data_IF_828596626888
#
_entry.id   IF_828596626888
#
_cell.length_a   1.000
_cell.length_b   1.000
_cell.length_c   1.000
_cell.angle_alpha   90.00
_cell.angle_beta   90.00
_cell.angle_gamma   90.00
#
_symmetry.space_group_name_H-M   'P 1'
#
loop_
_entity.id
_entity.type
_entity.pdbx_description
1 polymer ?
#
# COMPACT_ATOMS: atom_id res chain seq x y z
N UNK A 1 37.79 -15.09 -9.72
CA UNK A 1 36.69 -14.13 -9.54
C UNK A 1 36.82 -12.85 -8.95
N UNK A 2 36.38 -12.00 -9.29
CA UNK A 2 37.15 -10.09 -8.77
C UNK A 2 36.80 -10.15 -7.63
N UNK A 3 37.16 -9.89 -6.47
CA UNK A 3 36.65 -9.39 -5.25
C UNK A 3 36.73 -8.01 -4.67
N UNK A 4 36.17 -7.24 -5.83
CA UNK A 4 36.41 -6.13 -5.48
C UNK A 4 34.73 -5.56 -5.45
N UNK A 5 34.13 -6.41 -4.48
CA UNK A 5 33.02 -5.63 -3.55
C UNK A 5 32.92 -4.43 -2.96
N UNK A 6 32.21 -3.66 -3.44
CA UNK A 6 32.27 -2.13 -2.90
C UNK A 6 31.66 -2.20 -1.40
N UNK A 7 32.38 -1.98 -0.30
CA UNK A 7 32.47 -1.67 1.12
C UNK A 7 31.01 -1.54 1.54
N UNK A 8 30.38 -2.15 2.11
CA UNK A 8 29.21 -1.64 2.77
C UNK A 8 29.50 -0.45 3.26
N UNK A 9 28.03 0.29 3.04
CA UNK A 9 28.00 1.54 4.27
C UNK A 9 27.53 1.41 5.26
N UNK A 10 27.82 1.64 6.55
CA UNK A 10 27.48 2.10 7.99
C UNK A 10 26.76 3.11 7.92
N UNK A 11 25.42 2.78 8.21
CA UNK A 11 24.75 3.41 8.95
C UNK A 11 24.69 5.19 9.53
N UNK A 12 25.65 5.14 10.09
CA UNK A 12 26.24 6.14 10.79
C UNK A 12 26.76 7.09 9.97
N UNK A 13 27.69 6.37 8.95
CA UNK A 13 28.35 6.90 7.77
C UNK A 13 27.32 7.77 7.04
N UNK A 14 26.00 6.68 6.55
CA UNK A 14 25.15 7.34 5.59
C UNK A 14 24.42 8.72 6.17
N UNK A 15 23.72 8.92 7.42
CA UNK A 15 23.32 9.64 7.80
C UNK A 15 24.27 11.09 8.04
N UNK A 16 26.06 10.97 8.62
CA UNK A 16 26.23 11.79 8.17
C UNK A 16 26.65 12.42 6.42
N UNK A 17 26.48 11.71 5.32
CA UNK A 17 26.66 12.29 4.52
C UNK A 17 24.96 12.79 3.97
N UNK A 18 23.85 12.58 4.46
CA UNK A 18 22.64 13.34 4.52
C UNK A 18 22.52 14.50 5.05
N UNK A 19 23.15 14.49 6.58
CA UNK A 19 22.99 15.57 7.42
C UNK A 19 23.95 16.58 6.96
N UNK A 20 24.88 16.58 5.76
CA UNK A 20 25.62 17.38 5.19
C UNK A 20 24.93 18.71 4.99
N UNK A 21 23.29 18.62 3.88
CA UNK A 21 22.29 19.50 3.01
C UNK A 21 21.79 19.81 4.04
N UNK A 22 21.23 21.51 4.00
CA UNK A 22 20.16 21.86 4.27
C UNK A 22 18.69 20.98 4.17
N UNK A 23 18.12 20.61 5.19
CA UNK A 23 16.76 20.17 4.88
C UNK A 23 15.86 20.27 4.03
N UNK A 24 15.51 21.52 4.11
CA UNK A 24 14.46 22.13 3.01
C UNK A 24 14.99 22.32 1.70
N UNK A 25 16.00 22.09 1.24
CA UNK A 25 16.57 22.23 0.52
C UNK A 25 17.03 20.65 -0.36
N UNK A 26 17.18 19.91 0.52
CA UNK A 26 17.53 18.83 0.12
C UNK A 26 16.24 17.75 -0.47
N UNK A 27 14.78 18.52 0.63
CA UNK A 27 13.81 17.69 0.04
C UNK A 27 13.47 18.48 -1.31
N UNK A 28 13.59 19.69 -1.42
CA UNK A 28 13.18 20.40 -2.74
C UNK A 28 13.51 19.80 -3.93
N UNK A 29 15.40 19.48 -3.48
CA UNK A 29 16.42 18.62 -4.78
C UNK A 29 15.45 17.19 -5.02
N UNK A 30 14.87 16.34 -4.08
CA UNK A 30 14.59 15.26 -4.11
C UNK A 30 13.62 15.32 -4.83
N UNK A 31 12.39 16.02 -4.56
CA UNK A 31 11.20 16.73 -4.86
C UNK A 31 11.49 16.98 -6.36
N UNK A 32 12.31 17.74 -7.05
CA UNK A 32 12.20 17.91 -8.42
C UNK A 32 13.02 16.99 -9.33
N UNK A 33 13.65 15.85 -8.48
CA UNK A 33 14.62 14.92 -9.34
C UNK A 33 13.46 13.59 -9.67
N UNK A 34 12.42 13.22 -8.83
CA UNK A 34 11.37 12.85 -8.71
C UNK A 34 10.23 12.80 -9.81
N UNK A 35 10.15 14.45 -9.88
CA UNK A 35 9.26 14.87 -10.70
C UNK A 35 9.56 14.86 -12.05
N UNK A 36 11.28 14.50 -12.47
CA UNK A 36 11.62 15.02 -13.40
C UNK A 36 11.20 13.48 -14.37
N UNK A 37 11.96 12.38 -13.24
CA UNK A 37 11.45 10.85 -13.76
C UNK A 37 10.23 10.62 -14.34
N UNK A 38 8.73 11.13 -13.36
CA UNK A 38 7.92 11.10 -14.06
C UNK A 38 7.62 11.60 -15.11
N UNK A 39 8.35 12.77 -15.68
CA UNK A 39 7.89 13.45 -16.38
C UNK A 39 8.50 12.79 -17.83
N UNK A 40 9.52 12.00 -17.77
CA UNK A 40 10.50 12.01 -18.74
C UNK A 40 10.56 10.29 -19.41
N UNK A 41 9.08 10.02 -19.12
CA UNK A 41 8.45 8.55 -19.56
C UNK A 41 7.06 8.60 -19.19
N UNK A 42 6.18 9.41 -19.78
CA UNK A 42 5.09 9.41 -20.17
C UNK A 42 4.38 7.68 -20.14
N UNK A 43 4.99 6.97 -21.13
CA UNK A 43 4.29 5.34 -21.91
C UNK A 43 5.01 4.57 -21.17
N UNK A 44 3.78 3.37 -21.32
CA UNK A 44 4.36 1.79 -21.22
C UNK A 44 5.75 1.97 -22.51
N UNK A 45 6.49 2.36 -22.23
CA UNK A 45 7.95 1.50 -23.43
C UNK A 45 7.36 0.31 -22.81
N UNK A 46 7.01 -0.49 -23.51
CA UNK A 46 7.18 -1.77 -23.93
C UNK A 46 8.40 -2.44 -24.21
N UNK A 47 9.49 -1.76 -24.46
CA UNK A 47 10.94 -2.04 -23.82
C UNK A 47 11.28 -1.65 -22.73
N UNK A 48 11.25 -2.51 -21.71
CA UNK A 48 11.80 -2.12 -20.27
C UNK A 48 13.25 -1.41 -20.64
N UNK A 49 13.16 -0.91 -19.47
CA UNK A 49 14.28 0.37 -19.39
C UNK A 49 15.39 -0.99 -18.98
N UNK A 50 16.65 -0.82 -19.78
CA UNK A 50 17.89 -1.46 -19.54
C UNK A 50 18.69 -1.56 -18.66
N UNK A 51 17.88 -0.63 -17.34
CA UNK A 51 18.49 -0.21 -15.98
C UNK A 51 17.79 -0.52 -15.00
N UNK A 52 16.66 -1.22 -15.44
CA UNK A 52 15.17 -1.98 -14.06
C UNK A 52 15.04 -1.44 -12.72
N UNK A 53 15.89 -0.10 -12.53
CA UNK A 53 15.88 0.51 -11.32
C UNK A 53 15.49 1.73 -11.33
N UNK A 54 14.50 2.47 -12.37
CA UNK A 54 14.01 3.63 -11.83
C UNK A 54 12.81 3.53 -10.74
N UNK A 55 11.59 2.86 -10.56
CA UNK A 55 10.95 2.72 -9.62
C UNK A 55 11.39 2.38 -8.28
N UNK A 56 12.61 1.70 -8.37
CA UNK A 56 13.39 1.30 -7.26
C UNK A 56 13.91 2.51 -6.82
N UNK A 57 14.40 3.46 -7.72
CA UNK A 57 15.19 4.52 -7.22
C UNK A 57 14.49 5.52 -6.52
N UNK A 58 13.37 5.40 -6.38
CA UNK A 58 11.88 6.56 -6.14
C UNK A 58 12.15 6.13 -4.97
N UNK A 59 11.78 4.48 -4.78
CA UNK A 59 11.80 4.31 -3.41
C UNK A 59 12.65 4.52 -2.35
N UNK A 60 13.87 4.46 -3.22
CA UNK A 60 15.00 5.15 -1.80
C UNK A 60 14.95 6.28 -2.12
N UNK A 61 14.61 7.13 -3.18
CA UNK A 61 14.82 8.81 -2.73
C UNK A 61 13.32 9.00 -1.80
N UNK A 62 12.07 8.40 -2.05
CA UNK A 62 11.12 8.47 -0.79
C UNK A 62 11.84 8.21 0.47
N UNK A 63 12.77 7.16 0.90
CA UNK A 63 13.01 7.12 1.97
C UNK A 63 14.64 7.71 2.69
N UNK A 64 15.05 8.38 1.23
CA UNK A 64 15.98 9.57 2.07
C UNK A 64 15.20 10.73 2.28
N UNK A 65 14.17 11.19 1.30
CA UNK A 65 13.36 12.35 2.20
C UNK A 65 12.91 11.91 3.49
N UNK A 66 12.68 10.85 3.98
CA UNK A 66 11.49 10.15 5.49
C UNK A 66 13.01 10.53 6.43
N UNK A 67 14.38 10.26 6.49
CA UNK A 67 15.72 9.92 6.78
C UNK A 67 15.91 11.59 7.17
N UNK A 68 15.88 12.45 5.81
CA UNK A 68 16.22 13.91 5.90
C UNK A 68 15.47 14.63 6.76
N UNK A 69 14.01 14.30 6.85
CA UNK A 69 13.20 14.77 7.59
C UNK A 69 13.37 14.63 8.78
N UNK A 70 13.59 13.42 9.39
CA UNK A 70 14.13 13.04 10.58
C UNK A 70 15.55 13.53 10.98
N UNK A 71 16.65 13.55 10.48
CA UNK A 71 18.01 13.71 11.21
C UNK A 71 18.76 14.50 10.36
N UNK A 72 18.07 15.68 9.71
CA UNK A 72 18.88 16.55 8.92
C UNK A 72 18.12 18.18 9.68
N UNK A 73 18.83 19.34 9.37
CA UNK A 73 18.61 20.50 9.90
C UNK A 73 18.54 21.49 8.65
N UNK A 74 18.30 22.58 8.96
CA UNK A 74 18.63 24.07 8.16
C UNK A 74 19.89 24.72 8.29
N UNK A 75 20.52 24.25 9.11
CA UNK A 75 21.96 25.25 9.74
C UNK A 75 23.38 24.31 8.96
N UNK A 76 23.02 24.22 7.63
CA UNK A 76 24.17 23.65 7.00
C UNK A 76 24.19 24.33 5.38
N UNK A 77 25.57 24.21 4.98
CA UNK A 77 25.91 25.13 3.78
C UNK A 77 25.90 24.29 2.91
N UNK A 78 26.28 23.18 2.63
CA UNK A 78 26.23 22.66 1.13
C UNK A 78 24.73 22.26 0.52
N UNK A 79 25.08 22.89 -0.71
CA UNK A 79 23.52 23.26 -1.60
C UNK A 79 23.57 21.91 -2.39
N UNK A 80 22.20 20.89 -2.42
CA UNK A 80 22.14 19.92 -2.92
C UNK A 80 21.56 20.20 -4.71
N UNK A 81 22.50 19.36 -5.34
CA UNK A 81 21.90 19.33 -6.95
C UNK A 81 21.78 17.78 -6.95
N UNK A 82 21.50 17.63 -8.59
CA UNK A 82 21.22 16.03 -8.62
C UNK A 82 22.10 14.97 -8.78
N UNK A 83 23.68 15.38 -8.54
CA UNK A 83 24.41 14.03 -8.49
C UNK A 83 24.57 14.28 -7.26
N UNK A 84 24.22 14.88 -6.62
CA UNK A 84 24.20 14.92 -4.59
C UNK A 84 22.90 13.90 -4.17
N UNK A 85 21.88 14.16 -5.21
CA UNK A 85 20.70 13.18 -4.95
C UNK A 85 20.98 11.69 -5.09
N UNK A 86 21.37 12.15 -6.36
CA UNK A 86 21.73 10.19 -6.84
C UNK A 86 23.03 9.64 -5.85
N UNK A 87 23.60 10.47 -5.61
CA UNK A 87 24.81 9.41 -4.40
C UNK A 87 24.17 9.31 -3.38
N UNK A 88 23.42 9.94 -2.89
CA UNK A 88 22.41 9.62 -1.29
C UNK A 88 21.32 8.33 -1.94
N UNK A 89 20.99 8.11 -2.76
CA UNK A 89 19.85 7.26 -2.91
C UNK A 89 20.95 5.57 -3.71
N UNK A 90 21.62 5.97 -3.82
CA UNK A 90 23.01 5.18 -4.11
C UNK A 90 23.71 4.78 -3.12
N UNK A 91 24.02 5.83 -1.92
CA UNK A 91 24.78 5.45 -0.79
C UNK A 91 23.51 4.61 0.17
N UNK A 92 22.46 4.86 0.41
CA UNK A 92 21.19 4.52 0.76
C UNK A 92 21.09 2.76 0.48
N UNK A 93 21.35 2.56 -1.12
CA UNK A 93 21.26 1.25 -1.55
C UNK A 93 22.51 0.51 -1.04
N UNK A 94 23.66 1.07 -1.05
CA UNK A 94 24.80 0.57 -0.16
C UNK A 94 24.51 0.07 1.32
N UNK A 95 23.96 0.83 1.74
CA UNK A 95 23.77 0.81 3.54
C UNK A 95 23.20 -0.33 3.77
N UNK A 96 24.60 -1.25 4.97
CA UNK A 96 24.27 -2.24 5.43
C UNK A 96 23.38 -2.25 6.77
N UNK A 97 21.97 -2.78 7.09
CA UNK A 97 21.43 -2.68 8.23
C UNK A 97 22.15 -3.40 9.23
N UNK A 98 22.57 -3.23 10.82
CA UNK A 98 23.40 -4.23 11.26
C UNK A 98 23.12 -5.43 11.70
N UNK A 99 21.55 -5.77 11.31
CA UNK A 99 21.30 -7.32 10.81
C UNK A 99 22.05 -8.55 9.87
N UNK A 100 23.19 -7.72 9.13
CA UNK A 100 23.43 -8.35 8.14
C UNK A 100 25.00 -8.75 8.87
N UNK A 101 25.25 -8.35 10.01
CA UNK A 101 26.20 -8.88 11.00
C UNK A 101 26.25 -10.44 11.66
N UNK A 102 24.86 -10.27 11.17
CA UNK A 102 24.49 -12.45 11.79
C UNK A 102 24.04 -12.96 10.57
N UNK A 103 24.70 -13.95 9.23
CA UNK A 103 23.78 -14.12 8.31
C UNK A 103 23.26 -15.85 8.56
N UNK A 104 23.82 -15.86 9.33
CA UNK A 104 22.50 -17.58 9.97
C UNK A 104 21.35 -16.71 10.87
N UNK A 105 21.34 -15.27 11.25
CA UNK A 105 20.01 -15.31 11.86
C UNK A 105 19.10 -15.34 10.56
N UNK A 106 18.17 -16.15 10.91
CA UNK A 106 17.31 -16.68 9.96
C UNK A 106 15.94 -15.05 10.05
N UNK A 107 15.63 -14.94 11.55
CA UNK A 107 15.00 -13.60 11.55
C UNK A 107 15.40 -12.14 11.09
N UNK A 108 16.61 -11.89 11.51
CA UNK A 108 17.26 -10.89 10.55
C UNK A 108 16.93 -10.98 9.31
N UNK A 109 17.28 -11.94 8.33
CA UNK A 109 16.81 -12.03 6.99
C UNK A 109 15.86 -11.82 6.54
N UNK A 110 14.60 -12.74 7.16
CA UNK A 110 13.29 -12.20 6.82
C UNK A 110 12.81 -10.87 7.14
N UNK A 111 13.04 -10.07 8.04
CA UNK A 111 12.85 -8.91 8.77
C UNK A 111 13.31 -8.15 7.76
N UNK A 112 15.19 -7.83 7.14
CA UNK A 112 15.94 -7.55 5.76
C UNK A 112 14.73 -7.10 4.67
N UNK A 113 14.51 -8.70 4.47
CA UNK A 113 14.08 -8.84 2.96
C UNK A 113 12.45 -8.39 3.18
N UNK A 114 11.60 -8.67 4.12
CA UNK A 114 10.85 -7.86 4.37
C UNK A 114 10.53 -6.01 4.06
N UNK A 115 11.44 -6.00 4.78
CA UNK A 115 11.42 -4.26 4.78
C UNK A 115 12.13 -3.78 3.26
N UNK A 116 12.68 -4.40 2.65
CA UNK A 116 13.49 -4.34 1.03
C UNK A 116 12.28 -4.00 0.08
N UNK A 117 11.20 -5.65 0.94
CA UNK A 117 10.12 -5.36 -0.67
C UNK A 117 9.21 -4.50 -0.14
N UNK A 118 8.42 -4.32 0.62
CA UNK A 118 8.09 -2.98 1.64
C UNK A 118 8.08 -1.71 1.09
N UNK A 119 9.80 -1.49 0.33
CA UNK A 119 10.62 -0.40 0.42
C UNK A 119 10.19 -0.34 -0.74
N UNK A 120 10.33 -1.18 -2.03
CA UNK A 120 10.84 -1.37 -3.36
C UNK A 120 9.25 -2.12 -3.97
N UNK A 121 8.71 -2.70 -3.55
CA UNK A 121 7.27 -3.79 -4.56
C UNK A 121 6.23 -2.60 -4.61
N UNK A 122 6.00 -1.71 -3.28
CA UNK A 122 5.41 -1.09 -3.75
C UNK A 122 5.23 0.17 -4.48
N UNK A 123 6.79 0.45 -5.05
CA UNK A 123 6.64 1.32 -6.25
C UNK A 123 6.31 1.12 -7.72
N UNK A 124 6.41 -0.88 -7.28
CA UNK A 124 6.43 -1.22 -9.29
C UNK A 124 4.78 -1.77 -9.31
N UNK A 125 4.06 -1.41 -8.22
CA UNK A 125 2.43 -1.83 -9.24
C UNK A 125 1.93 -1.00 -9.67
N UNK A 126 1.26 -0.76 -10.30
CA UNK A 126 0.22 -0.14 -11.00
C UNK A 126 -0.53 1.00 -10.48
N UNK A 127 -0.36 2.19 -10.52
CA UNK A 127 -0.74 3.29 -9.66
C UNK A 127 -2.91 3.48 -9.88
N UNK A 128 -2.65 2.89 -11.70
CA UNK A 128 -4.14 3.37 -12.03
C UNK A 128 -5.02 2.00 -11.38
N UNK A 129 -4.86 0.79 -11.47
CA UNK A 129 -5.47 -0.46 -11.13
C UNK A 129 -5.63 0.01 -9.08
N UNK A 130 -4.69 0.59 -8.59
CA UNK A 130 -4.37 0.73 -6.86
C UNK A 130 -6.38 1.72 -7.09
N UNK A 131 -5.79 2.77 -8.21
CA UNK A 131 -6.66 4.02 -7.85
C UNK A 131 -8.32 3.61 -8.39
N UNK A 132 -8.39 2.57 -9.38
CA UNK A 132 -9.78 2.64 -9.99
C UNK A 132 -10.41 1.24 -8.60
N UNK A 133 -9.67 0.84 -8.16
CA UNK A 133 -10.07 -0.48 -6.86
C UNK A 133 -10.43 0.59 -6.14
N UNK A 134 -9.52 1.53 -4.90
CA UNK A 134 -10.41 2.37 -4.76
C UNK A 134 -11.51 2.80 -4.84
N UNK A 135 -11.59 3.44 -5.83
CA UNK A 135 -12.89 4.19 -6.05
C UNK A 135 -13.99 2.54 -6.31
N UNK A 136 -13.59 1.58 -6.66
CA UNK A 136 -14.53 0.97 -6.32
C UNK A 136 -15.20 0.39 -5.57
N UNK A 137 -14.47 0.29 -4.53
CA UNK A 137 -14.13 0.14 -2.95
C UNK A 137 -15.22 0.82 -1.85
N UNK A 138 -14.16 2.46 -2.20
CA UNK A 138 -14.89 3.29 -1.23
C UNK A 138 -16.00 4.26 -2.06
N UNK A 139 -15.91 4.33 -3.61
CA UNK A 139 -16.76 5.26 -3.64
C UNK A 139 -18.09 4.69 -3.68
N UNK A 140 -19.36 5.07 -4.14
CA UNK A 140 -20.80 4.95 -4.17
C UNK A 140 -20.86 4.11 -5.66
N UNK A 141 -20.05 2.84 -5.80
CA UNK A 141 -20.36 1.91 -7.20
C UNK A 141 -21.59 0.99 -6.51
N UNK A 142 -22.53 1.19 -7.37
CA UNK A 142 -23.72 0.49 -7.27
C UNK A 142 -23.52 -1.33 -7.66
N UNK A 143 -22.82 -1.42 -8.68
CA UNK A 143 -22.58 -2.68 -8.70
C UNK A 143 -21.71 -3.24 -7.86
N UNK A 144 -21.12 -2.56 -7.19
CA UNK A 144 -20.24 -3.56 -5.31
C UNK A 144 -21.15 -3.51 -4.49
N UNK A 145 -22.12 -2.58 -4.22
CA UNK A 145 -23.36 -2.95 -3.30
C UNK A 145 -23.36 -1.19 -3.21
N UNK A 146 -24.09 -1.49 -1.51
CA UNK A 146 -24.80 -0.63 -0.53
C UNK A 146 -23.16 0.43 -0.40
N UNK A 147 -22.98 1.42 -0.18
CA UNK A 147 -22.53 2.45 0.53
C UNK A 147 -21.31 1.65 2.07
N UNK A 148 -20.27 2.20 1.62
CA UNK A 148 -19.42 2.07 2.80
C UNK A 148 -20.41 2.19 4.53
N UNK A 149 -20.81 1.34 5.53
CA UNK A 149 -21.15 2.08 6.58
C UNK A 149 -20.68 3.47 6.82
N UNK A 150 -21.67 4.48 7.57
CA UNK A 150 -21.48 5.71 8.14
C UNK A 150 -20.83 6.57 7.35
N UNK A 151 -20.86 6.50 5.55
CA UNK A 151 -20.62 7.64 5.02
C UNK A 151 -20.65 8.94 4.77
N UNK A 152 -21.97 9.30 5.83
CA UNK A 152 -22.80 10.73 6.00
C UNK A 152 -21.40 10.86 7.11
N UNK A 153 -21.59 10.30 8.15
CA UNK A 153 -20.22 10.42 8.95
C UNK A 153 -18.88 10.75 8.88
N UNK A 154 -18.52 9.89 7.92
CA UNK A 154 -17.07 9.89 7.23
C UNK A 154 -16.77 10.84 6.82
N UNK A 155 -18.35 11.84 6.04
CA UNK A 155 -17.89 12.77 4.75
C UNK A 155 -17.74 14.04 6.11
N UNK A 156 -18.01 14.16 7.25
CA UNK A 156 -18.36 15.00 8.31
C UNK A 156 -17.07 15.04 8.65
N UNK A 157 -16.42 13.96 9.14
CA UNK A 157 -15.19 13.74 9.85
C UNK A 157 -14.28 14.01 9.17
N UNK A 158 -14.14 13.74 7.61
CA UNK A 158 -12.94 13.82 6.66
C UNK A 158 -13.10 15.51 5.92
N UNK A 159 -14.39 16.13 5.95
CA UNK A 159 -14.85 17.19 5.35
C UNK A 159 -14.90 17.28 3.61
N UNK A 160 -14.92 15.52 3.15
CA UNK A 160 -15.08 15.56 2.41
C UNK A 160 -15.38 13.84 1.85
N UNK A 161 -16.18 13.56 0.65
CA UNK A 161 -16.26 12.48 0.27
C UNK A 161 -14.53 11.34 -0.25
N UNK A 162 -14.98 10.21 -0.14
CA UNK A 162 -13.84 9.08 -0.27
C UNK A 162 -14.09 9.32 -1.95
N UNK A 163 -14.68 9.88 -2.97
CA UNK A 163 -14.44 10.09 -4.19
C UNK A 163 -14.09 11.38 -4.49
N UNK A 164 -13.89 12.09 -3.48
CA UNK A 164 -13.64 13.43 -3.51
C UNK A 164 -11.91 13.67 -2.66
N UNK A 165 -11.59 12.56 -1.95
CA UNK A 165 -10.22 12.36 -1.44
C UNK A 165 -9.16 11.77 -2.67
N UNK A 166 -9.63 10.85 -3.69
CA UNK A 166 -9.36 10.33 -4.96
C UNK A 166 -9.19 11.53 -5.78
N UNK A 167 -10.08 12.57 -5.96
CA UNK A 167 -9.77 13.28 -6.90
C UNK A 167 -8.43 14.52 -6.22
N UNK A 168 -8.54 14.89 -5.04
CA UNK A 168 -7.52 15.70 -4.47
C UNK A 168 -6.15 14.49 -4.81
N UNK A 169 -6.07 13.42 -4.49
CA UNK A 169 -4.86 12.84 -4.49
C UNK A 169 -4.68 13.04 -5.79
N UNK A 170 -5.17 12.83 -6.81
CA UNK A 170 -5.12 12.75 -8.25
C UNK A 170 -4.50 14.67 -8.67
N UNK A 171 -5.37 15.33 -7.66
CA UNK A 171 -4.61 16.81 -8.47
C UNK A 171 -3.43 17.07 -7.63
N UNK A 172 -3.07 16.34 -6.35
CA UNK A 172 -1.74 17.10 -5.71
C UNK A 172 -0.55 15.96 -6.69
N UNK A 173 -0.71 14.88 -7.14
CA UNK A 173 -0.15 13.89 -8.10
C UNK A 173 0.64 14.85 -9.84
N UNK A 174 -0.64 15.37 -10.08
CA UNK A 174 -0.66 16.51 -10.92
C UNK A 174 0.18 17.51 -10.90
N UNK A 175 -0.09 18.25 -9.78
CA UNK A 175 0.50 19.63 -9.22
C UNK A 175 2.20 19.58 -9.05
N UNK A 176 2.58 17.87 -8.07
CA UNK A 176 4.21 17.27 -8.19
C UNK A 176 4.71 16.87 -9.48
N UNK A 177 4.35 17.48 -10.24
CA UNK A 177 4.67 16.73 -11.54
C UNK A 177 4.93 17.78 -12.35
N UNK A 178 3.77 18.68 -12.36
CA UNK A 178 3.83 19.87 -13.04
C UNK A 178 4.69 21.30 -12.27
N UNK A 179 4.59 21.24 -11.20
CA UNK A 179 5.84 22.48 -10.45
C UNK A 179 6.83 21.69 -9.68
N UNK A 180 7.13 20.61 -10.61
CA UNK A 180 8.82 19.92 -10.30
C UNK A 180 8.84 19.07 -8.74
N UNK A 181 7.73 18.95 -7.97
CA UNK A 181 7.11 18.18 -7.07
C UNK A 181 7.49 19.42 -5.40
N UNK A 182 6.91 20.54 -5.83
CA UNK A 182 7.00 21.90 -5.19
C UNK A 182 6.32 22.93 -4.88
N UNK A 183 5.25 23.48 -4.82
CA UNK A 183 4.15 24.29 -5.40
C UNK A 183 3.82 25.31 -4.03
N UNK A 184 3.64 27.01 -4.36
CA UNK A 184 3.15 27.92 -3.01
C UNK A 184 1.37 27.45 -2.72
N UNK A 185 1.23 27.35 -1.67
CA UNK A 185 -0.38 27.14 -1.27
C UNK A 185 -1.36 27.96 -2.28
N UNK A 186 -0.72 29.09 -3.02
CA UNK A 186 -2.11 29.99 -3.30
C UNK A 186 -2.58 29.11 -4.64
N UNK A 187 -1.34 28.73 -5.38
CA UNK A 187 -1.82 27.54 -6.63
C UNK A 187 -2.98 26.69 -6.45
N UNK A 188 -3.82 25.94 -4.89
CA UNK A 188 -4.79 25.53 -4.76
C UNK A 188 -5.88 26.08 -5.05
N UNK A 189 -5.78 27.84 -4.47
CA UNK A 189 -6.58 28.41 -4.70
C UNK A 189 -7.05 29.17 -5.87
N UNK A 190 -6.23 28.72 -6.84
CA UNK A 190 -6.65 29.60 -8.59
C UNK A 190 -8.43 28.35 -9.35
N UNK A 191 -8.31 29.00 -9.26
CA UNK A 191 -10.19 29.01 -10.13
C UNK A 191 -10.32 28.17 -11.04
N UNK A 192 -9.28 27.73 -11.86
CA UNK A 192 -8.75 26.75 -13.31
C UNK A 192 -8.91 25.26 -12.54
N UNK A 193 -8.19 25.50 -11.34
CA UNK A 193 -7.95 24.34 -10.47
C UNK A 193 -9.09 24.07 -9.64
N UNK A 194 -9.97 24.72 -9.67
CA UNK A 194 -11.24 24.42 -8.47
C UNK A 194 -12.56 23.87 -9.15
N UNK A 195 -12.19 24.15 -10.94
CA UNK A 195 -13.17 24.09 -12.26
C UNK A 195 -12.66 22.70 -12.33
N UNK A 196 -11.88 21.77 -12.01
CA UNK A 196 -11.44 20.21 -12.22
C UNK A 196 -12.64 19.51 -11.70
N UNK A 197 -12.77 19.95 -10.11
CA UNK A 197 -13.73 19.01 -8.78
C UNK A 197 -15.19 19.58 -9.66
N UNK A 198 -16.20 18.38 -9.55
CA UNK A 198 -17.44 18.77 -10.33
C UNK A 198 -18.21 18.82 -8.81
N UNK A 199 -17.57 18.46 -7.37
CA UNK A 199 -18.22 18.85 -5.94
C UNK A 199 -18.14 20.33 -5.83
N UNK A 200 -18.78 20.44 -4.75
CA UNK A 200 -19.43 21.62 -3.91
C UNK A 200 -17.72 21.70 -3.03
N UNK A 201 -16.47 21.45 -3.67
CA UNK A 201 -15.67 21.31 -2.69
C UNK A 201 -15.32 23.04 -3.05
N UNK A 202 -15.31 23.69 -2.40
CA UNK A 202 -14.43 25.21 -2.62
C UNK A 202 -12.91 25.31 -2.35
N UNK A 203 -12.53 25.82 -2.64
CA UNK A 203 -10.73 25.69 -2.29
C UNK A 203 -10.52 25.59 -0.58
N UNK A 204 -11.16 26.61 0.27
CA UNK A 204 -11.13 26.58 1.45
C UNK A 204 -11.38 24.58 2.25
N UNK A 205 -12.37 23.85 1.38
CA UNK A 205 -12.65 22.68 1.56
C UNK A 205 -11.49 21.97 1.28
N UNK A 206 -10.83 21.98 -0.10
CA UNK A 206 -9.76 21.68 -0.55
C UNK A 206 -8.40 21.79 0.67
N UNK A 207 -8.07 23.02 0.83
CA UNK A 207 -7.34 23.16 1.93
C UNK A 207 -7.60 22.72 3.01
N UNK A 208 -8.30 22.80 3.77
CA UNK A 208 -8.94 21.92 5.40
C UNK A 208 -8.73 20.42 4.84
N UNK A 209 -8.80 19.58 3.52
CA UNK A 209 -8.89 17.90 3.33
C UNK A 209 -6.99 18.24 3.56
N UNK A 210 -6.31 19.27 2.70
CA UNK A 210 -5.14 18.81 2.13
C UNK A 210 -4.05 18.80 3.98
N UNK A 211 -4.89 19.59 4.83
CA UNK A 211 -3.85 20.13 5.86
C UNK A 211 -4.69 18.90 6.74
N UNK A 212 -5.32 18.42 6.46
CA UNK A 212 -5.94 17.37 7.58
C UNK A 212 -5.55 15.87 7.19
N UNK A 213 -5.37 15.61 5.92
CA UNK A 213 -5.25 14.47 5.50
C UNK A 213 -4.14 14.13 4.53
N UNK A 214 -3.58 14.93 4.18
CA UNK A 214 -2.34 14.72 3.20
C UNK A 214 -1.15 15.73 3.26
N UNK A 215 -1.22 16.77 4.18
CA UNK A 215 -0.15 17.39 4.58
C UNK A 215 0.18 17.94 5.63
N UNK A 216 1.74 17.61 6.12
CA UNK A 216 2.03 18.44 7.83
C UNK A 216 3.13 19.24 7.94
N UNK A 217 3.00 20.15 8.25
CA UNK A 217 4.69 20.89 9.11
C UNK A 217 6.06 19.85 9.21
N UNK A 218 6.66 20.22 8.49
CA UNK A 218 8.12 19.58 8.25
C UNK A 218 9.16 19.32 9.79
N UNK A 219 8.53 20.49 10.59
CA UNK A 219 8.83 20.13 12.16
C UNK A 219 7.81 18.99 12.88
N UNK A 220 6.63 19.07 12.48
CA UNK A 220 5.80 17.77 13.06
C UNK A 220 5.73 16.42 12.77
N UNK A 221 6.25 16.49 11.35
CA UNK A 221 7.12 15.47 10.87
C UNK A 221 8.12 15.00 11.41
N UNK A 222 9.46 15.99 11.86
CA UNK A 222 10.32 15.46 12.23
C UNK A 222 10.30 15.02 13.65
N UNK A 223 9.31 15.20 13.91
CA UNK A 223 9.16 14.97 15.68
C UNK A 223 8.09 13.74 15.94
N UNK A 224 7.44 13.66 15.05
CA UNK A 224 7.01 12.23 14.61
C UNK A 224 7.42 11.13 14.35
N UNK A 225 8.71 11.29 13.67
CA UNK A 225 9.78 10.28 13.14
C UNK A 225 10.68 9.83 14.29
N UNK A 226 10.58 11.10 14.81
CA UNK A 226 11.98 10.69 15.95
C UNK A 226 11.23 9.90 17.38
N UNK A 227 10.04 10.05 17.50
CA UNK A 227 8.97 9.20 18.13
C UNK A 227 9.22 8.30 18.06
N UNK A 228 8.81 7.70 16.73
CA UNK A 228 8.28 6.27 16.20
C UNK A 228 9.48 6.01 15.63
N UNK A 229 11.10 6.25 15.69
CA UNK A 229 12.21 5.29 15.80
C UNK A 229 12.75 5.19 16.61
N UNK A 230 12.53 3.73 16.78
CA UNK A 230 12.47 2.27 18.00
C UNK A 230 13.78 2.56 18.15
N UNK A 231 14.45 2.26 17.04
CA UNK A 231 16.23 2.53 16.69
C UNK A 231 16.66 3.67 15.56
N UNK A 232 17.51 4.74 16.36
CA UNK A 232 17.97 5.64 15.43
C UNK A 232 19.11 5.46 14.36
N UNK A 233 19.13 3.98 14.37
CA UNK A 233 20.00 2.84 13.37
C UNK A 233 19.02 2.74 12.41
N UNK A 234 17.57 2.50 12.45
CA UNK A 234 16.68 1.57 11.67
C UNK A 234 16.69 2.72 10.39
N UNK A 235 17.21 2.74 9.44
CA UNK A 235 16.84 3.59 8.62
C UNK A 235 15.82 3.04 7.17
N UNK A 236 15.65 1.65 7.50
CA UNK A 236 14.67 0.62 7.40
C UNK A 236 13.29 0.83 7.80
N UNK A 237 13.36 1.48 8.76
CA UNK A 237 12.18 1.43 9.87
C UNK A 237 10.95 2.60 8.74
N UNK A 238 10.67 3.43 10.03
CA UNK A 238 9.40 4.24 9.72
C UNK A 238 9.70 5.46 9.20
N UNK A 239 8.71 5.86 7.78
CA UNK A 239 8.92 6.46 6.94
C UNK A 239 7.62 7.69 7.31
N UNK A 240 7.67 8.98 8.12
CA UNK A 240 6.26 9.91 8.17
C UNK A 240 5.68 10.14 6.86
N UNK A 241 6.29 9.85 5.42
CA UNK A 241 5.75 10.82 4.67
C UNK A 241 4.53 9.48 3.87
N UNK A 242 4.56 8.48 4.21
CA UNK A 242 3.52 7.20 3.89
C UNK A 242 2.41 7.63 4.47
N UNK A 243 2.40 8.19 6.06
CA UNK A 243 0.94 8.98 6.34
C UNK A 243 0.25 10.78 5.60
N UNK A 244 1.45 11.18 5.76
CA UNK A 244 1.81 12.54 5.16
C UNK A 244 2.40 12.73 3.97
N UNK A 245 2.07 12.78 3.10
CA UNK A 245 2.93 12.83 1.51
C UNK A 245 3.29 13.78 1.31
N UNK A 246 2.56 15.00 1.78
CA UNK A 246 2.88 16.27 1.57
C UNK A 246 3.30 17.12 2.90
N UNK A 247 4.84 17.80 2.90
CA UNK A 247 5.36 18.37 3.51
C UNK A 247 5.13 20.31 3.31
N UNK A 248 4.46 20.76 4.18
CA UNK A 248 4.32 22.01 4.44
C UNK A 248 5.75 22.75 5.35
N UNK A 249 6.47 23.39 4.06
CA UNK A 249 7.47 24.28 4.22
C UNK A 249 7.27 25.58 5.19
N UNK A 250 8.33 26.13 5.65
CA UNK A 250 8.09 27.69 5.95
C UNK A 250 7.92 28.60 4.89
N UNK A 251 6.94 29.75 4.90
CA UNK A 251 6.33 30.34 3.79
C UNK A 251 5.22 29.99 2.94
N UNK A 252 4.77 29.18 3.27
CA UNK A 252 3.26 28.75 2.33
C UNK A 252 3.30 27.95 1.00
N UNK A 253 4.49 27.23 1.75
CA UNK A 253 5.08 26.51 0.42
C UNK A 253 5.07 24.93 0.81
N UNK A 254 4.60 24.18 -0.53
CA UNK A 254 4.30 22.86 0.08
C UNK A 254 5.67 22.12 -1.02
N UNK A 255 5.67 20.57 -0.48
CA UNK A 255 6.59 19.75 -1.35
C UNK A 255 6.35 18.35 -1.29
N UNK A 256 6.33 17.66 -2.09
CA UNK A 256 5.59 16.65 -2.46
C UNK A 256 7.13 15.42 -2.95
N UNK A 257 8.12 15.14 -2.07
CA UNK A 257 9.24 14.27 -2.26
C UNK A 257 8.50 13.09 -3.33
N UNK A 258 7.81 12.58 -3.46
CA UNK A 258 7.20 11.48 -4.67
C UNK A 258 5.64 11.39 -4.58
N UNK A 259 5.82 12.21 -5.69
CA UNK A 259 3.96 12.04 -6.88
C UNK A 259 3.50 10.86 -5.93
N UNK A 260 4.01 9.46 -6.27
CA UNK A 260 3.57 8.41 -6.19
C UNK A 260 3.15 8.30 -4.60
N UNK A 261 3.70 8.81 -3.74
CA UNK A 261 3.12 8.76 -2.38
C UNK A 261 1.86 8.91 -1.82
N UNK A 262 1.80 10.41 -2.88
CA UNK A 262 0.29 10.78 -2.57
C UNK A 262 -0.71 9.82 -3.34
N UNK A 263 -0.90 9.33 -4.50
CA UNK A 263 -1.61 8.52 -4.83
C UNK A 263 -1.75 7.21 -3.98
N UNK A 264 -0.81 6.39 -3.29
CA UNK A 264 -0.37 5.75 -2.21
C UNK A 264 -1.27 6.06 -1.23
N UNK A 265 -1.11 7.04 0.01
CA UNK A 265 -2.36 7.75 0.55
C UNK A 265 -3.66 7.44 -0.01
N UNK A 266 -3.74 7.65 -1.09
CA UNK A 266 -5.47 7.74 -1.53
C UNK A 266 -5.86 6.06 -2.08
N UNK A 267 -4.94 5.06 -1.64
CA UNK A 267 -5.41 4.05 -2.36
C UNK A 267 -6.42 3.13 -1.35
N UNK A 268 -6.49 1.88 -1.92
CA UNK A 268 -7.48 0.96 -1.02
C UNK A 268 -7.12 1.09 0.64
N UNK A 269 -5.59 1.14 1.00
CA UNK A 269 -4.69 0.66 2.00
C UNK A 269 -4.91 2.53 2.94
N UNK A 270 -4.32 3.62 2.01
CA UNK A 270 -4.29 4.69 2.61
C UNK A 270 -5.67 5.42 3.09
N UNK A 271 -6.88 5.29 2.49
CA UNK A 271 -8.25 5.40 2.74
C UNK A 271 -8.91 4.61 3.68
N UNK A 272 -8.30 3.42 4.07
CA UNK A 272 -8.61 2.37 5.29
C UNK A 272 -8.39 2.91 6.13
N UNK A 273 -6.75 3.67 6.43
CA UNK A 273 -6.43 4.06 7.67
C UNK A 273 -6.95 5.55 7.57
N UNK A 274 -7.25 6.70 6.51
CA UNK A 274 -7.55 7.42 6.51
C UNK A 274 -9.30 7.46 7.84
N UNK A 275 -10.10 6.51 7.02
CA UNK A 275 -11.45 5.83 7.34
C UNK A 275 -11.38 5.53 9.07
N UNK A 276 -10.51 4.57 9.65
CA UNK A 276 -9.84 4.36 10.86
C UNK A 276 -9.72 5.68 11.70
N UNK A 277 -8.85 6.56 11.52
CA UNK A 277 -8.57 7.78 11.97
C UNK A 277 -9.84 8.72 12.23
N UNK A 278 -10.07 8.91 11.21
CA UNK A 278 -11.71 9.77 10.86
C UNK A 278 -12.62 9.38 12.10
N UNK A 279 -13.01 7.85 12.27
CA UNK A 279 -14.15 7.21 13.27
C UNK A 279 -13.36 7.33 14.56
N UNK A 280 -12.00 7.40 14.49
CA UNK A 280 -11.41 7.63 16.36
C UNK A 280 -11.67 6.06 16.69
N UNK A 281 -10.97 5.25 15.45
CA UNK A 281 -11.32 3.48 16.04
C UNK A 281 -10.96 3.05 17.56
N UNK A 282 -10.41 4.09 18.01
CA UNK A 282 -9.57 3.50 19.23
C UNK A 282 -11.20 3.81 20.15
N UNK A 283 -11.85 5.28 20.21
CA UNK A 283 -12.65 5.56 21.06
C UNK A 283 -14.00 5.05 20.52
N UNK A 284 -14.21 4.59 19.19
CA UNK A 284 -15.52 3.85 18.68
C UNK A 284 -15.51 2.77 17.98
N UNK A 285 -14.92 1.60 19.03
CA UNK A 285 -15.05 0.14 18.37
C UNK A 285 -15.91 -0.56 17.46
N UNK A 286 -17.20 -0.15 17.86
CA UNK A 286 -18.06 -0.35 17.12
C UNK A 286 -18.54 -0.14 15.95
N UNK A 287 -18.69 1.12 15.80
CA UNK A 287 -18.37 1.95 14.50
C UNK A 287 -17.50 1.88 13.33
N UNK A 288 -16.25 1.29 13.65
CA UNK A 288 -15.42 0.96 13.24
C UNK A 288 -15.45 -0.55 12.58
N UNK A 289 -16.10 -1.57 13.49
CA UNK A 289 -16.53 -3.04 13.02
C UNK A 289 -17.53 -2.65 12.22
N UNK A 290 -18.36 -1.92 11.78
CA UNK A 290 -19.40 -1.82 11.28
C UNK A 290 -18.57 -1.31 9.81
N UNK A 291 -18.05 -0.54 9.75
CA UNK A 291 -17.26 0.42 8.64
C UNK A 291 -16.14 -1.19 7.93
N UNK A 292 -15.64 -2.03 9.11
CA UNK A 292 -14.84 -2.76 8.38
C UNK A 292 -15.49 -3.76 7.47
N UNK A 293 -16.60 -4.50 8.43
CA UNK A 293 -17.64 -5.19 7.92
C UNK A 293 -18.75 -5.06 6.69
N UNK A 294 -18.49 -3.58 6.74
CA UNK A 294 -19.00 -3.18 5.44
C UNK A 294 -18.57 -3.10 4.20
N UNK A 295 -16.70 -2.77 4.27
CA UNK A 295 -15.78 -2.89 3.48
C UNK A 295 -15.57 -4.53 3.63
N UNK A 296 -15.27 -5.08 3.95
CA UNK A 296 -15.36 -6.65 3.30
C UNK A 296 -16.66 -6.88 2.52
N UNK A 297 -17.84 -6.88 2.97
CA UNK A 297 -19.01 -7.28 2.20
C UNK A 297 -18.64 -6.64 0.43
N UNK A 298 -18.22 -5.39 0.45
CA UNK A 298 -18.00 -4.92 -0.60
C UNK A 298 -16.95 -5.49 -1.33
N UNK A 299 -15.87 -5.85 -0.50
CA UNK A 299 -14.43 -6.35 -1.11
C UNK A 299 -14.93 -7.77 -2.05
N UNK A 300 -15.45 -8.60 -1.41
CA UNK A 300 -16.57 -9.51 -1.86
C UNK A 300 -17.25 -9.80 -2.92
N UNK A 301 -18.33 -8.87 -3.05
CA UNK A 301 -18.49 -8.54 -3.90
C UNK A 301 -17.62 -7.93 -4.97
N UNK A 302 -16.74 -7.08 -5.47
CA UNK A 302 -15.69 -6.89 -5.81
C UNK A 302 -15.08 -7.79 -6.78
N UNK A 303 -14.56 -9.16 -5.89
CA UNK A 303 -13.85 -10.46 -6.25
C UNK A 303 -15.02 -10.88 -7.15
N UNK A 304 -16.35 -10.97 -6.54
CA UNK A 304 -17.76 -11.94 -7.09
C UNK A 304 -18.04 -11.26 -8.78
N UNK A 305 -17.56 -9.71 -8.93
CA UNK A 305 -17.74 -8.98 -10.49
C UNK A 305 -16.95 -9.57 -11.24
N UNK A 306 -15.18 -9.63 -10.29
CA UNK A 306 -14.29 -9.98 -11.34
C UNK A 306 -14.17 -11.40 -11.55
N UNK A 307 -14.43 -12.15 -10.91
CA UNK A 307 -14.92 -13.92 -11.55
C UNK A 307 -15.49 -14.06 -12.76
N UNK A 308 -16.78 -13.62 -12.79
CA UNK A 308 -17.40 -13.41 -13.86
C UNK A 308 -17.31 -13.01 -15.30
N UNK A 309 -15.46 -13.03 -15.25
CA UNK A 309 -14.77 -12.79 -16.42
C UNK A 309 -14.37 -14.10 -16.83
N UNK A 310 -14.76 -14.91 -15.96
CA UNK A 310 -13.78 -16.67 -16.27
C UNK A 310 -15.28 -17.27 -16.97
N UNK A 311 -14.98 -17.49 -18.56
CA UNK A 311 -16.27 -17.28 -19.61
C UNK A 311 -16.24 -18.93 -19.18
N UNK A 312 -15.30 -19.47 -18.74
CA UNK A 312 -14.94 -21.05 -18.99
C UNK A 312 -15.42 -22.10 -17.62
N UNK A 313 -15.91 -21.21 -16.90
CA UNK A 313 -15.81 -21.59 -15.15
C UNK A 313 -17.16 -21.72 -15.20
N UNK A 314 -18.31 -22.64 -14.59
CA UNK A 314 -19.30 -22.25 -13.47
C UNK A 314 -19.14 -21.24 -11.67
N UNK A 315 -19.80 -20.38 -11.64
CA UNK A 315 -19.26 -19.24 -10.55
C UNK A 315 -20.48 -19.50 -10.42
N UNK A 316 -19.97 -20.03 -8.52
CA UNK A 316 -21.11 -20.34 -7.49
C UNK A 316 -20.72 -19.59 -6.34
N UNK A 317 -21.64 -18.29 -5.93
CA UNK A 317 -21.56 -17.63 -4.35
C UNK A 317 -21.47 -18.85 -3.50
N UNK A 318 -21.64 -17.65 -2.43
CA UNK A 318 -21.50 -18.42 -1.33
C UNK A 318 -22.49 -19.22 -0.71
N UNK A 319 -22.86 -20.19 0.31
CA UNK A 319 -23.74 -21.30 0.16
C UNK A 319 -24.11 -21.18 1.94
N UNK A 320 -25.31 -20.89 2.17
CA UNK A 320 -25.90 -20.87 3.72
C UNK A 320 -26.30 -22.30 3.58
N UNK A 321 -25.62 -22.86 4.53
CA UNK A 321 -26.53 -24.64 5.09
C UNK A 321 -26.80 -24.80 6.46
N UNK A 322 -26.93 -25.63 6.98
CA UNK A 322 -27.56 -25.58 8.20
C UNK A 322 -28.28 -24.35 9.21
N UNK A 323 -29.18 -23.86 8.60
CA UNK A 323 -29.49 -22.77 8.75
C UNK A 323 -28.86 -21.11 9.29
N UNK A 324 -27.78 -21.66 9.19
CA UNK A 324 -26.56 -20.03 9.45
C UNK A 324 -25.65 -20.50 9.20
N UNK A 325 -24.48 -21.43 8.68
CA UNK A 325 -23.09 -22.00 8.50
C UNK A 325 -23.25 -21.52 7.07
N UNK A 326 -22.16 -20.80 6.69
CA UNK A 326 -21.49 -20.39 5.68
C UNK A 326 -20.26 -20.93 5.04
N UNK A 327 -20.32 -21.58 3.90
CA UNK A 327 -19.26 -22.05 2.75
C UNK A 327 -18.43 -20.98 2.94
N UNK A 328 -17.37 -20.70 1.82
CA UNK A 328 -16.03 -20.53 1.06
C UNK A 328 -16.99 -18.98 0.54
N UNK A 329 -16.95 -18.04 0.27
CA UNK A 329 -17.31 -16.77 -0.69
C UNK A 329 -17.75 -17.14 -1.45
N UNK A 330 -16.98 -17.85 -2.29
CA UNK A 330 -17.15 -18.06 -3.79
C UNK A 330 -16.66 -19.84 -4.32
N UNK A 331 -17.21 -20.20 -5.32
CA UNK A 331 -16.54 -21.73 -5.86
C UNK A 331 -16.44 -20.99 -7.70
N UNK A 332 -15.06 -21.60 -8.30
CA UNK A 332 -14.77 -21.57 -9.37
C UNK A 332 -14.98 -23.06 -9.95
N UNK A 333 -16.00 -23.57 -10.65
CA UNK A 333 -15.93 -24.68 -11.34
C UNK A 333 -15.46 -25.31 -12.56
N UNK A 334 -14.96 -26.25 -12.87
CA UNK A 334 -14.68 -26.59 -14.27
C UNK A 334 -14.87 -27.94 -14.14
N UNK A 335 -14.74 -28.40 -15.74
CA UNK A 335 -14.65 -29.98 -15.70
C UNK A 335 -14.08 -30.74 -15.10
N UNK A 336 -12.46 -30.27 -14.61
CA UNK A 336 -11.33 -30.74 -14.07
C UNK A 336 -11.32 -30.76 -12.29
N UNK A 337 -11.65 -29.36 -12.20
CA UNK A 337 -11.18 -28.60 -10.73
C UNK A 337 -12.51 -28.23 -9.90
N UNK A 338 -12.59 -27.88 -8.89
CA UNK A 338 -13.26 -26.97 -7.89
C UNK A 338 -12.26 -26.27 -7.32
N UNK A 339 -12.25 -24.54 -7.35
CA UNK A 339 -11.52 -23.68 -6.34
C UNK A 339 -12.49 -23.07 -5.66
N UNK A 340 -11.99 -23.53 -4.64
CA UNK A 340 -12.74 -22.73 -3.14
C UNK A 340 -12.05 -21.10 -3.06
N UNK A 341 -12.89 -20.32 -3.29
CA UNK A 341 -12.27 -18.97 -3.26
C UNK A 341 -12.60 -18.43 -2.01
N UNK A 342 -11.94 -17.91 -1.12
CA UNK A 342 -12.01 -17.25 0.39
C UNK A 342 -11.50 -15.77 0.10
N UNK A 343 -12.30 -15.10 0.32
CA UNK A 343 -11.65 -13.10 0.37
C UNK A 343 -11.47 -12.17 1.77
N UNK A 344 -10.18 -11.86 1.61
CA UNK A 344 -10.11 -11.03 2.78
C UNK A 344 -9.35 -9.49 2.80
N UNK A 345 -10.54 -8.35 3.27
CA UNK A 345 -10.21 -7.45 3.21
C UNK A 345 -9.57 -6.84 4.61
N UNK A 346 -8.84 -7.54 4.70
CA UNK A 346 -7.82 -6.53 6.37
C UNK A 346 -6.66 -6.31 5.74
N UNK A 347 -6.36 -4.72 6.12
CA UNK A 347 -5.45 -4.16 5.77
C UNK A 347 -4.13 -4.56 6.65
N UNK A 348 -2.63 -5.21 6.17
CA UNK A 348 -1.50 -4.87 6.61
C UNK A 348 -1.45 -3.74 7.69
N UNK A 349 -0.90 -3.94 8.95
CA UNK A 349 -0.54 -3.08 9.75
C UNK A 349 0.81 -2.58 9.62
N UNK A 350 1.28 -1.43 10.60
CA UNK A 350 3.04 -0.70 10.45
C UNK A 350 3.93 -1.84 11.00
N UNK A 351 3.48 -3.06 11.75
CA UNK A 351 4.49 -3.99 12.37
C UNK A 351 4.77 -4.91 11.09
N UNK A 352 3.54 -5.68 10.32
CA UNK A 352 3.49 -6.20 9.46
C UNK A 352 4.43 -5.66 8.56
N UNK A 353 4.68 -4.27 7.87
CA UNK A 353 5.25 -3.96 7.06
C UNK A 353 6.62 -3.97 7.08
N UNK A 354 7.15 -3.42 8.36
CA UNK A 354 8.58 -3.22 8.95
C UNK A 354 8.94 -4.82 9.26
N UNK A 355 8.41 -5.75 9.16
CA UNK A 355 9.59 -7.13 8.98
C UNK A 355 9.17 -7.58 10.68
N UNK A 356 9.04 -6.83 11.38
CA UNK A 356 9.08 -6.66 12.79
C UNK A 356 8.38 -7.73 13.21
N UNK A 357 8.31 -8.95 13.16
CA UNK A 357 7.63 -10.59 13.44
C UNK A 357 8.52 -10.48 14.54
N UNK A 358 7.66 -10.38 15.96
CA UNK A 358 8.31 -10.69 17.23
C UNK A 358 7.63 -12.96 16.87
N UNK A 359 6.52 -12.62 16.97
CA UNK A 359 5.77 -14.37 16.53
C UNK A 359 4.64 -13.85 15.70
N UNK A 360 4.70 -14.17 14.13
CA UNK A 360 3.25 -13.85 13.52
C UNK A 360 1.95 -13.42 13.34
N UNK A 361 1.69 -13.26 14.69
CA UNK A 361 0.61 -11.71 14.68
C UNK A 361 -1.05 -12.13 14.16
N UNK A 362 -1.55 -11.28 13.64
CA UNK A 362 -2.59 -11.11 13.61
C UNK A 362 -3.03 -11.37 12.06
N UNK A 363 -1.69 -11.60 11.26
CA UNK A 363 -2.16 -11.66 9.91
C UNK A 363 -2.45 -13.40 9.98
N UNK A 364 -0.94 -14.10 10.33
CA UNK A 364 -0.82 -15.12 10.48
C UNK A 364 -2.58 -16.23 10.82
N UNK A 365 -3.09 -15.12 12.07
CA UNK A 365 -4.47 -15.60 12.39
C UNK A 365 -5.88 -15.64 11.55
N UNK A 366 -5.18 -14.65 10.49
CA UNK A 366 -6.62 -14.02 9.64
C UNK A 366 -6.29 -15.03 8.37
N UNK A 367 -5.51 -15.01 8.01
CA UNK A 367 -5.15 -16.50 6.64
C UNK A 367 -5.44 -17.74 7.11
N UNK A 368 -4.63 -18.47 8.63
CA UNK A 368 -5.37 -19.75 8.75
C UNK A 368 -6.72 -19.48 9.03
N UNK A 369 -7.21 -18.81 9.42
CA UNK A 369 -9.04 -18.73 9.38
C UNK A 369 -9.57 -18.72 7.96
N UNK A 370 -8.93 -18.15 6.91
CA UNK A 370 -9.66 -18.60 5.64
C UNK A 370 -8.86 -19.62 5.35
N UNK A 371 -7.84 -20.70 5.70
CA UNK A 371 -7.78 -21.84 5.15
C UNK A 371 -8.33 -23.20 5.64
N UNK A 372 -8.88 -22.87 7.03
CA UNK A 372 -9.73 -23.42 7.76
C UNK A 372 -10.91 -23.26 7.33
N UNK A 373 -11.77 -22.44 6.78
CA UNK A 373 -12.94 -21.90 6.31
C UNK A 373 -12.57 -22.99 4.37
N UNK A 374 -11.68 -22.58 4.22
CA UNK A 374 -11.25 -23.49 2.52
C UNK A 374 -11.95 -25.40 2.95
N UNK A 375 -10.86 -25.43 3.77
CA UNK A 375 -10.47 -27.03 4.50
C UNK A 375 -12.53 -27.70 5.09
N UNK A 376 -13.07 -26.75 5.76
CA UNK A 376 -14.33 -26.75 6.16
C UNK A 376 -15.26 -27.35 5.05
N UNK A 377 -15.40 -26.13 3.72
CA UNK A 377 -16.19 -26.23 2.54
C UNK A 377 -15.57 -27.63 2.02
N UNK A 378 -14.64 -27.68 1.45
CA UNK A 378 -14.26 -28.93 1.47
C UNK A 378 -14.17 -30.47 1.95
N UNK A 379 -14.88 -30.51 2.80
CA UNK A 379 -14.75 -31.69 3.73
C UNK A 379 -16.57 -32.14 3.27
N UNK A 380 -17.52 -30.94 3.15
CA UNK A 380 -18.27 -30.95 2.96
C UNK A 380 -18.72 -31.28 1.22
N UNK A 381 -18.14 -30.96 0.75
CA UNK A 381 -17.89 -31.23 -0.49
C UNK A 381 -17.39 -32.83 -0.66
N UNK A 382 -16.50 -33.57 -0.64
CA UNK A 382 -15.96 -34.87 -0.42
C UNK A 382 -17.20 -35.72 0.42
N UNK A 383 -17.59 -35.04 1.33
CA UNK A 383 -18.69 -35.75 2.01
C UNK A 383 -20.13 -35.80 0.94
N UNK A 384 -20.19 -35.10 -0.34
CA UNK A 384 -21.38 -35.10 -0.83
C UNK A 384 -22.77 -34.45 -0.65
N UNK A 385 -22.03 -33.21 0.55
CA UNK A 385 -23.10 -32.22 1.31
C UNK A 385 -23.71 -31.74 0.10
N UNK A 386 -25.15 -32.31 -0.35
CA UNK A 386 -26.20 -31.75 -1.17
C UNK A 386 -26.26 -30.29 -1.72
N UNK A 387 -26.12 -29.56 -0.77
CA UNK A 387 -25.82 -27.90 -1.03
C UNK A 387 -24.71 -27.92 -1.91
N UNK A 388 -23.82 -28.63 -1.90
CA UNK A 388 -22.48 -27.85 -2.41
C UNK A 388 -22.03 -28.81 -3.93
N UNK A 389 -21.24 -28.26 -4.80
CA UNK A 389 -20.75 -28.56 -5.62
C UNK A 389 -20.51 -29.79 -5.89
N UNK A 390 -20.99 -31.22 -6.14
CA UNK A 390 -20.70 -32.44 -6.45
C UNK A 390 -19.17 -32.87 -6.76
N UNK A 391 -18.29 -33.86 -6.22
CA UNK A 391 -16.98 -33.48 -6.50
C UNK A 391 -16.44 -34.26 -7.61
N UNK A 392 -17.11 -35.58 -8.24
CA UNK A 392 -17.13 -36.14 -9.32
C UNK A 392 -15.48 -36.41 -9.68
N UNK A 393 -14.55 -36.74 -8.96
CA UNK A 393 -13.40 -37.21 -9.56
C UNK A 393 -12.72 -36.09 -9.90
N UNK A 394 -13.14 -34.29 -9.43
CA UNK A 394 -12.86 -33.28 -9.57
C UNK A 394 -11.30 -33.07 -8.67
N UNK A 395 -10.44 -31.93 -8.99
CA UNK A 395 -9.22 -32.07 -7.82
C UNK A 395 -10.07 -30.79 -6.69
N UNK A 396 -9.64 -30.56 -5.97
CA UNK A 396 -9.72 -29.49 -5.11
C UNK A 396 -8.59 -28.33 -4.49
N UNK A 397 -9.00 -27.36 -4.86
CA UNK A 397 -7.82 -26.27 -4.83
C UNK A 397 -8.42 -24.87 -3.98
N UNK A 398 -7.45 -24.66 -2.82
CA UNK A 398 -8.27 -23.37 -2.76
C UNK A 398 -7.15 -22.33 -2.63
N UNK A 399 -8.41 -20.74 -2.71
CA UNK A 399 -7.25 -19.55 -3.81
C UNK A 399 -7.95 -18.91 -2.24
N UNK A 400 -7.33 -18.05 -1.24
CA UNK A 400 -7.39 -16.92 -0.61
C UNK A 400 -6.86 -15.65 -1.38
N UNK A 401 -7.78 -14.76 -1.41
CA UNK A 401 -7.47 -13.38 -2.16
C UNK A 401 -7.71 -12.22 -1.10
N UNK A 402 -6.52 -11.59 -1.23
CA UNK A 402 -6.66 -10.76 0.02
C UNK A 402 -6.57 -9.28 -0.82
N UNK A 403 -7.06 -8.23 -0.02
CA UNK A 403 -7.31 -6.94 -0.85
C UNK A 403 -6.26 -6.15 -0.90
N UNK A 404 -5.11 -6.61 0.14
CA UNK A 404 -3.61 -5.58 -0.46
C UNK A 404 -2.66 -6.63 0.11
N UNK A 405 -1.53 -6.32 -0.95
CA UNK A 405 -0.81 -7.09 -1.48
C UNK A 405 0.18 -7.64 0.25
N UNK A 406 0.44 -8.64 0.73
CA UNK A 406 1.31 -9.24 1.56
C UNK A 406 2.63 -9.47 0.85
N UNK A 407 3.70 -8.64 0.64
CA UNK A 407 5.04 -8.69 -0.06
C UNK A 407 5.63 -9.78 0.44
N UNK A 408 5.67 -9.86 1.85
CA UNK A 408 6.67 -11.31 2.47
C UNK A 408 5.78 -13.00 2.51
N UNK A 409 4.59 -12.66 2.34
CA UNK A 409 3.82 -13.99 2.11
C UNK A 409 4.22 -14.88 1.49
N UNK A 410 5.04 -14.46 -0.11
CA UNK A 410 5.51 -15.57 -0.82
C UNK A 410 6.92 -15.82 -0.86
N UNK A 411 7.40 -15.60 0.44
CA UNK A 411 9.24 -15.63 0.79
C UNK A 411 8.97 -17.35 1.15
N UNK A 412 9.85 -17.99 0.88
CA UNK A 412 10.04 -19.38 1.51
C UNK A 412 10.04 -19.38 3.02
N UNK A 413 11.20 -19.03 3.37
CA UNK A 413 11.38 -18.57 5.04
C UNK A 413 9.93 -18.20 5.91
N UNK A 414 8.82 -17.86 5.00
CA UNK A 414 7.59 -17.36 5.53
C UNK A 414 6.29 -18.77 5.31
N UNK A 415 6.73 -19.84 4.68
CA UNK A 415 5.89 -20.83 4.25
C UNK A 415 5.32 -21.69 4.95
N UNK A 416 5.52 -21.36 6.43
CA UNK A 416 5.43 -22.07 7.31
C UNK A 416 4.15 -21.06 8.36
N UNK A 417 4.26 -20.17 7.52
CA UNK A 417 2.48 -19.27 8.45
C UNK A 417 1.86 -19.80 8.70
N UNK A 418 0.93 -20.28 7.56
CA UNK A 418 0.00 -21.50 7.71
C UNK A 418 -0.35 -22.49 7.98
N UNK A 419 -0.79 -23.01 8.79
CA UNK A 419 -0.39 -24.35 8.88
C UNK A 419 -0.90 -25.37 7.89
N UNK A 420 -0.99 -26.11 6.98
CA UNK A 420 -0.78 -27.20 5.89
C UNK A 420 -2.67 -27.31 6.17
N UNK A 421 -3.31 -26.88 5.18
CA UNK A 421 -4.70 -27.50 5.20
C UNK A 421 -4.70 -29.02 4.02
N UNK A 422 -5.60 -29.67 4.07
CA UNK A 422 -5.74 -31.17 3.27
C UNK A 422 -6.06 -30.16 1.79
N UNK A 423 -6.44 -29.46 1.42
CA UNK A 423 -6.14 -29.25 0.31
C UNK A 423 -5.35 -27.65 0.03
N UNK A 424 -4.82 -27.82 -0.67
CA UNK A 424 -3.36 -26.89 -1.63
C UNK A 424 -4.54 -25.60 -1.92
N UNK A 425 -3.73 -24.58 -1.17
CA UNK A 425 -4.36 -23.52 -1.19
C UNK A 425 -2.94 -22.31 -1.32
N UNK A 426 -3.47 -21.24 -2.34
CA UNK A 426 -2.96 -20.25 -2.65
C UNK A 426 -3.35 -19.25 -2.34
N UNK A 427 -2.07 -17.94 -1.77
CA UNK A 427 -2.89 -16.53 -0.73
C UNK A 427 -2.30 -15.70 -2.34
N UNK A 428 -3.23 -14.91 -2.74
CA UNK A 428 -2.53 -13.80 -3.44
C UNK A 428 -3.45 -12.41 -2.91
N UNK A 429 -2.77 -11.31 -3.58
CA UNK A 429 -4.02 -10.05 -3.26
C UNK A 429 -4.86 -9.70 -4.91
N UNK A 430 -5.71 -8.98 -4.52
CA UNK A 430 -6.50 -8.49 -5.57
C UNK A 430 -5.77 -7.81 -6.57
N UNK A 431 -4.99 -7.39 -6.44
CA UNK A 431 -4.05 -6.92 -7.90
C UNK A 431 -3.45 -8.10 -8.70
N UNK A 432 -2.99 -8.99 -7.62
CA UNK A 432 -2.37 -10.12 -8.86
C UNK A 432 -3.56 -11.53 -9.42
N UNK A 433 -4.62 -11.25 -8.29
CA UNK A 433 -6.00 -11.59 -9.58
C UNK A 433 -6.44 -11.18 -10.62
N UNK A 434 -6.58 -9.72 -10.15
CA UNK A 434 -7.07 -8.85 -11.62
C UNK A 434 -5.74 -9.09 -12.80
N UNK A 435 -4.60 -9.08 -12.18
CA UNK A 435 -3.52 -9.79 -13.47
C UNK A 435 -3.98 -11.01 -14.27
N UNK A 436 -3.85 -12.31 -13.13
CA UNK A 436 -4.37 -12.97 -13.75
C UNK A 436 -5.59 -13.38 -14.65
N UNK A 437 -6.84 -12.73 -14.09
CA UNK A 437 -7.75 -12.65 -14.89
C UNK A 437 -7.91 -12.31 -16.45
N UNK A 438 -7.02 -10.84 -16.34
CA UNK A 438 -6.57 -9.69 -17.99
C UNK A 438 -5.13 -10.70 -18.72
N UNK A 439 -5.25 -12.25 -18.29
CA UNK A 439 -4.44 -13.11 -18.89
C UNK A 439 -5.37 -14.34 -19.59
N UNK A 440 -6.14 -14.70 -18.90
CA UNK A 440 -7.10 -15.70 -19.24
C UNK A 440 -8.54 -15.49 -19.38
N UNK A 441 -8.93 -14.38 -19.72
CA UNK A 441 -10.13 -13.87 -19.87
C UNK A 441 -9.83 -12.98 -21.61
#
# INVERSE_FOLDING_TARGET
MNTNATPAIPTEEFIRRLRRFPRDQLLLAIARETAKRNTESPGVSSQPDPRGLRNIRDAYLFQVAGLCIACCNNYRSAVPNEAAVGYLANSLYLTRGPWFDNPLDTVAWQRTLSQIAYLQLPSQQSIRESWIRAHCLFGEDPVIGEPIAHATFLRKQIGATFSDLLRIGFLLHAVAQESAGAFPGELLRHRQLLDLFVSDLNARAIANVLGRWFAKPVNQLATQARQRFLDSKDIWGFNSLVEWPVVALTGDRYVIPSARAVMNRVNTQGLYFIARDALDAESNPSTFQEFTSSLGMRFERYIGEQLKYIEFAKITSEITYESSQKSVDYFIETPELIVLVETKSAAPDARTRSGLFPEYGDLQLRLQRACEQIGNSAELIKAGHKQFPPLNDRELRGLVISREQYFNVPMPSISDLVKPVEVPTNIISSHQFEQILGTIS
#
